data_IF_392337333926
#
_entry.id   IF_392337333926
#
_cell.length_a   1.000
_cell.length_b   1.000
_cell.length_c   1.000
_cell.angle_alpha   90.00
_cell.angle_beta   90.00
_cell.angle_gamma   90.00
#
_symmetry.space_group_name_H-M   'P 1'
#
loop_
_entity.id
_entity.type
_entity.pdbx_description
1 polymer ?
#
# COMPACT_ATOMS: atom_id res chain seq x y z
N UNK A 1 -24.12 -17.16 10.27
CA UNK A 1 -24.62 -17.09 9.01
C UNK A 1 -23.17 -16.03 9.07
N UNK A 2 -22.97 -14.95 9.42
CA UNK A 2 -21.55 -13.92 9.41
C UNK A 2 -20.76 -14.98 9.64
N UNK A 3 -20.32 -15.54 9.73
CA UNK A 3 -19.34 -17.00 10.44
C UNK A 3 -19.06 -17.88 9.27
N UNK A 4 -20.25 -17.58 8.14
CA UNK A 4 -20.46 -18.39 6.85
C UNK A 4 -19.52 -17.68 6.03
N UNK A 5 -20.09 -16.42 6.22
CA UNK A 5 -19.82 -14.89 5.37
C UNK A 5 -17.99 -14.77 5.25
N UNK A 6 -17.63 -15.27 6.57
CA UNK A 6 -16.44 -14.99 6.94
C UNK A 6 -15.85 -15.65 6.52
N UNK A 7 -15.74 -17.22 6.70
CA UNK A 7 -14.83 -18.44 6.18
C UNK A 7 -15.74 -18.53 4.48
N UNK A 8 -16.23 -18.03 3.78
CA UNK A 8 -16.34 -18.27 2.25
C UNK A 8 -16.31 -17.22 1.30
N UNK A 9 -15.36 -16.00 1.92
CA UNK A 9 -14.86 -15.17 1.68
C UNK A 9 -14.17 -15.11 -0.04
N UNK A 10 -13.18 -16.21 -0.32
CA UNK A 10 -12.77 -17.15 -1.32
C UNK A 10 -13.72 -17.31 -2.36
N UNK A 11 -15.41 -17.78 -1.94
CA UNK A 11 -15.63 -18.62 -3.16
C UNK A 11 -17.36 -18.39 -2.96
N UNK A 12 -17.18 -17.09 -2.68
CA UNK A 12 -18.88 -16.86 -2.82
C UNK A 12 -19.13 -16.19 -4.02
N UNK A 13 -20.89 -15.82 -4.21
CA UNK A 13 -21.13 -15.02 -5.39
C UNK A 13 -21.30 -13.57 -4.61
N UNK A 14 -20.82 -12.65 -4.92
CA UNK A 14 -20.88 -11.56 -3.78
C UNK A 14 -21.82 -10.56 -4.81
N UNK A 15 -22.66 -10.48 -5.60
CA UNK A 15 -23.84 -10.11 -5.74
C UNK A 15 -24.83 -9.95 -4.09
N UNK A 16 -25.02 -11.38 -4.34
CA UNK A 16 -26.31 -11.72 -3.55
C UNK A 16 -26.16 -11.59 -1.87
N UNK A 17 -24.43 -11.19 -1.98
CA UNK A 17 -23.93 -10.81 -0.59
C UNK A 17 -24.32 -9.18 -0.26
N UNK A 18 -24.47 -8.27 -1.10
CA UNK A 18 -24.65 -6.70 -1.23
C UNK A 18 -26.17 -6.89 -0.53
N UNK A 19 -27.17 -7.29 -0.94
CA UNK A 19 -28.87 -6.88 -0.57
C UNK A 19 -28.63 -7.70 0.86
N UNK A 20 -27.88 -8.87 1.21
CA UNK A 20 -28.04 -9.31 2.56
C UNK A 20 -27.04 -8.19 3.40
N UNK A 21 -26.16 -8.24 3.37
CA UNK A 21 -25.35 -6.96 4.24
C UNK A 21 -26.01 -5.83 4.53
N UNK A 22 -26.78 -4.84 3.21
CA UNK A 22 -27.63 -3.99 3.70
C UNK A 22 -28.65 -4.32 4.81
N UNK A 23 -29.29 -5.61 4.42
CA UNK A 23 -30.83 -6.04 5.56
C UNK A 23 -30.19 -6.29 7.08
N UNK A 24 -28.76 -6.37 7.41
CA UNK A 24 -27.77 -6.61 8.63
C UNK A 24 -27.55 -5.33 8.93
N UNK A 25 -27.24 -4.88 8.50
CA UNK A 25 -26.65 -3.43 8.82
C UNK A 25 -27.74 -2.57 9.30
N UNK A 26 -28.96 -2.84 8.87
CA UNK A 26 -30.51 -2.05 9.26
C UNK A 26 -30.72 -2.75 10.32
N UNK A 27 -31.32 -3.60 10.32
CA UNK A 27 -31.68 -4.58 11.69
C UNK A 27 -30.44 -3.96 12.79
N UNK A 28 -29.16 -4.01 12.49
CA UNK A 28 -28.36 -3.71 14.10
C UNK A 28 -28.47 -2.40 14.35
N UNK A 29 -28.32 -1.28 13.30
CA UNK A 29 -28.87 -0.02 13.58
C UNK A 29 -30.02 0.08 14.28
N UNK A 30 -30.65 -0.40 14.39
CA UNK A 30 -31.92 -0.69 15.72
C UNK A 30 -31.80 -0.79 16.87
N UNK A 31 -30.45 -1.66 17.42
CA UNK A 31 -30.40 -2.12 18.41
C UNK A 31 -29.97 -1.22 19.30
N UNK A 32 -30.14 -0.27 20.24
CA UNK A 32 -29.74 0.83 21.05
C UNK A 32 -29.05 0.26 21.87
N UNK A 33 -27.58 0.89 22.45
CA UNK A 33 -27.02 1.20 23.74
C UNK A 33 -26.02 0.29 24.18
N UNK A 34 -25.33 -0.76 22.78
CA UNK A 34 -24.25 -1.58 23.06
C UNK A 34 -23.56 -0.79 21.55
N UNK A 35 -21.85 -0.77 22.27
CA UNK A 35 -21.10 -0.02 21.34
C UNK A 35 -20.48 -1.12 20.57
N UNK A 36 -21.06 -2.56 20.50
CA UNK A 36 -20.87 -3.16 19.87
C UNK A 36 -21.77 -3.19 18.54
N UNK A 37 -23.02 -2.65 18.18
CA UNK A 37 -23.81 -2.40 17.34
C UNK A 37 -22.86 -1.94 16.26
N UNK A 38 -22.56 -0.76 16.75
CA UNK A 38 -21.64 0.44 15.47
C UNK A 38 -19.98 -0.69 15.20
N UNK A 39 -19.49 -1.27 16.22
CA UNK A 39 -18.55 -2.26 14.83
C UNK A 39 -19.18 -3.23 13.83
N UNK A 40 -20.30 -3.29 14.48
CA UNK A 40 -21.07 -4.33 13.20
C UNK A 40 -21.52 -3.75 12.04
N UNK A 41 -21.96 -2.40 12.00
CA UNK A 41 -22.60 -1.53 10.81
C UNK A 41 -21.00 -1.45 9.79
N UNK A 42 -20.09 -0.98 10.77
CA UNK A 42 -19.11 -0.70 9.98
C UNK A 42 -17.98 -1.67 9.63
N UNK A 43 -18.40 -2.79 10.27
CA UNK A 43 -18.08 -4.04 9.41
C UNK A 43 -19.12 -3.99 8.50
N UNK A 44 -19.92 -4.22 8.20
CA UNK A 44 -20.92 -4.37 7.60
C UNK A 44 -20.52 -3.39 6.18
N UNK A 45 -20.59 -2.31 6.80
CA UNK A 45 -20.31 -1.27 5.53
C UNK A 45 -18.93 -1.44 4.63
N UNK A 46 -17.35 -1.84 5.24
CA UNK A 46 -16.26 -2.23 4.66
C UNK A 46 -16.91 -3.37 3.84
N UNK A 47 -17.62 -4.31 4.14
CA UNK A 47 -17.68 -5.89 3.22
C UNK A 47 -18.55 -5.42 1.95
N UNK A 48 -19.36 -4.03 2.33
CA UNK A 48 -20.04 -3.72 0.73
C UNK A 48 -18.73 -2.82 -0.02
N UNK A 49 -17.96 -1.87 0.50
CA UNK A 49 -17.30 -1.14 -0.20
C UNK A 49 -16.09 -2.71 -0.53
N UNK A 50 -15.77 -3.46 -0.04
CA UNK A 50 -15.30 -4.23 -0.36
C UNK A 50 -15.80 -4.76 -2.05
N UNK A 51 -17.32 -5.89 -1.73
CA UNK A 51 -17.90 -6.35 -3.06
C UNK A 51 -17.66 -5.22 -4.25
N UNK A 52 -18.13 -4.02 -3.73
CA UNK A 52 -18.09 -3.01 -4.83
C UNK A 52 -16.74 -2.69 -5.78
N UNK A 53 -15.51 -2.84 -5.24
CA UNK A 53 -14.38 -2.74 -5.56
C UNK A 53 -13.98 -4.32 -6.28
N UNK A 54 -14.63 -5.37 -6.10
CA UNK A 54 -14.26 -6.67 -6.74
C UNK A 54 -15.17 -6.29 -8.18
N UNK A 55 -16.35 -5.36 -7.74
CA UNK A 55 -17.02 -5.60 -8.99
C UNK A 55 -16.81 -4.53 -10.07
N UNK A 56 -16.32 -3.57 -9.73
CA UNK A 56 -15.20 -2.11 -10.26
C UNK A 56 -14.15 -2.64 -11.39
N UNK A 57 -14.54 -2.34 -12.21
CA UNK A 57 -13.60 -2.11 -13.45
C UNK A 57 -12.63 -1.37 -13.35
N UNK A 58 -11.00 -1.41 -13.70
CA UNK A 58 -10.11 -0.54 -13.01
C UNK A 58 -9.48 -0.20 -14.28
N UNK A 59 -9.83 -0.65 -15.36
CA UNK A 59 -9.42 -0.24 -16.16
C UNK A 59 -8.12 -1.23 -17.18
N UNK A 60 -7.41 -2.00 -15.90
CA UNK A 60 -6.86 -2.89 -15.73
C UNK A 60 -7.68 -4.56 -15.29
N UNK A 61 -8.47 -4.02 -15.09
CA UNK A 61 -9.83 -5.03 -14.92
C UNK A 61 -10.27 -5.09 -13.72
N UNK A 62 -10.90 -6.23 -13.38
CA UNK A 62 -11.00 -6.76 -11.69
C UNK A 62 -10.88 -7.27 -11.05
N UNK A 63 -11.03 -7.09 -9.55
CA UNK A 63 -9.46 -7.54 -8.71
C UNK A 63 -10.73 -8.70 -7.79
N UNK A 64 -9.81 -9.83 -7.96
CA UNK A 64 -9.89 -10.98 -7.22
C UNK A 64 -10.51 -10.78 -5.81
N UNK A 65 -10.68 -12.28 -5.11
CA UNK A 65 -11.35 -11.62 -3.67
C UNK A 65 -10.22 -11.84 -2.84
N UNK A 66 -8.77 -11.77 -3.25
CA UNK A 66 -7.47 -11.16 -2.55
C UNK A 66 -6.29 -10.14 -3.01
N UNK A 67 -7.37 -9.31 -3.72
CA UNK A 67 -6.76 -8.18 -4.20
C UNK A 67 -5.91 -8.27 -5.13
N UNK A 68 -5.70 -9.61 -5.87
CA UNK A 68 -5.05 -9.78 -6.93
C UNK A 68 -5.26 -9.93 -8.09
N UNK A 69 -4.75 -9.46 -8.91
CA UNK A 69 -5.00 -8.94 -10.48
C UNK A 69 -3.92 -9.06 -11.73
N UNK A 70 -4.83 -9.60 -12.71
CA UNK A 70 -3.95 -10.19 -13.87
C UNK A 70 -2.86 -9.03 -14.61
N UNK A 71 -1.22 -9.13 -14.16
CA UNK A 71 -1.11 -8.11 -14.49
C UNK A 71 -0.53 -7.98 -16.30
N UNK A 72 -1.47 -8.74 -17.48
CA UNK A 72 -0.70 -8.30 -18.60
C UNK A 72 -1.30 -6.87 -19.19
N UNK A 73 -0.37 -6.30 -18.96
CA UNK A 73 -0.43 -4.89 -19.90
C UNK A 73 -1.23 -4.03 -18.90
N UNK A 74 -1.45 -2.98 -18.03
CA UNK A 74 -2.14 -1.91 -17.63
C UNK A 74 -1.31 -0.69 -17.56
N UNK A 75 -2.34 0.06 -17.54
CA UNK A 75 -1.64 1.71 -18.08
C UNK A 75 -1.11 1.87 -16.45
N UNK A 76 -0.24 2.92 -16.70
CA UNK A 76 0.05 3.67 -15.23
C UNK A 76 -0.97 4.65 -14.52
N UNK A 77 -2.20 5.41 -15.19
CA UNK A 77 -3.37 5.66 -14.70
C UNK A 77 -4.18 4.48 -14.08
N UNK A 78 -4.24 3.72 -15.20
CA UNK A 78 -5.34 2.45 -14.21
C UNK A 78 -4.48 1.76 -12.63
N UNK A 79 -2.97 1.91 -13.04
CA UNK A 79 -2.49 1.60 -11.64
C UNK A 79 -2.69 2.05 -10.84
N UNK A 80 -2.70 3.70 -10.31
CA UNK A 80 -2.90 4.46 -9.99
C UNK A 80 -4.33 4.81 -9.32
N UNK A 81 -5.59 4.68 -10.46
CA UNK A 81 -6.45 4.36 -9.53
C UNK A 81 -6.87 3.59 -8.61
N UNK A 82 -6.29 2.24 -9.36
CA UNK A 82 -6.53 0.56 -8.43
C UNK A 82 -5.86 0.96 -6.88
N UNK A 83 -4.25 1.60 -7.20
CA UNK A 83 -3.71 2.20 -6.21
C UNK A 83 -4.70 3.29 -4.76
N UNK A 84 -5.01 3.98 -5.54
CA UNK A 84 -5.92 5.22 -4.67
C UNK A 84 -7.25 4.18 -4.11
N UNK A 85 -8.12 3.35 -5.12
CA UNK A 85 -8.94 2.54 -4.76
C UNK A 85 -8.73 1.65 -3.23
N UNK A 86 -7.23 0.48 -3.41
CA UNK A 86 -7.09 0.04 -1.86
C UNK A 86 -6.49 0.67 -1.08
N UNK A 87 -6.17 1.94 -1.05
CA UNK A 87 -5.81 2.90 0.08
C UNK A 87 -6.62 3.31 0.90
N UNK A 88 -7.93 4.03 -0.20
CA UNK A 88 -9.45 4.01 0.27
C UNK A 88 -9.58 3.37 1.53
N UNK A 89 -9.72 1.99 0.78
CA UNK A 89 -10.31 0.63 1.38
C UNK A 89 -9.65 0.48 2.49
N UNK A 90 -7.88 0.32 2.79
CA UNK A 90 -7.39 0.36 4.27
C UNK A 90 -7.34 1.38 4.85
N UNK A 91 -7.56 2.65 5.03
CA UNK A 91 -8.55 3.88 5.60
C UNK A 91 -9.84 3.42 5.99
N UNK A 92 -10.38 2.25 5.82
CA UNK A 92 -11.78 1.66 6.33
C UNK A 92 -11.23 0.93 7.13
N UNK A 93 -10.78 0.02 6.49
CA UNK A 93 -10.24 -1.51 6.96
C UNK A 93 -9.33 -1.01 8.68
N UNK A 94 -8.64 -0.29 8.72
CA UNK A 94 -7.55 -0.15 9.41
C UNK A 94 -8.01 0.52 10.89
N UNK A 95 -9.10 1.56 10.93
CA UNK A 95 -9.65 1.90 12.42
C UNK A 95 -11.15 0.97 12.23
N UNK A 96 -11.50 -0.42 11.82
CA UNK A 96 -12.59 -1.08 12.14
C UNK A 96 -10.87 -2.21 13.19
N UNK A 97 -10.13 -2.41 12.30
CA UNK A 97 -9.55 -3.23 13.17
C UNK A 97 -9.02 -3.14 14.24
N UNK A 98 -8.46 -2.00 14.35
CA UNK A 98 -7.92 -1.30 15.51
C UNK A 98 -9.06 -1.30 16.88
N UNK A 99 -10.09 -0.51 16.43
CA UNK A 99 -11.36 -0.21 17.32
C UNK A 99 -11.56 -2.01 17.88
N UNK A 100 -12.05 -2.48 16.97
CA UNK A 100 -12.05 -4.14 17.22
C UNK A 100 -11.04 -4.76 18.64
N UNK A 101 -9.89 -4.59 18.30
CA UNK A 101 -8.40 -4.90 18.95
C UNK A 101 -8.30 -4.24 20.42
N UNK A 102 -8.76 -3.10 20.47
CA UNK A 102 -8.80 -2.32 21.73
C UNK A 102 -10.31 -2.48 22.90
N UNK A 103 -10.87 -2.97 22.48
CA UNK A 103 -12.22 -3.37 23.07
C UNK A 103 -11.66 -3.61 25.20
N UNK A 104 -12.27 -3.49 25.67
CA UNK A 104 -12.50 -4.13 26.98
C UNK A 104 -13.16 -6.04 27.05
N UNK A 105 -12.28 -6.56 26.43
CA UNK A 105 -12.46 -8.33 26.16
C UNK A 105 -13.06 -8.65 27.25
N UNK A 106 -12.83 -8.66 28.65
CA UNK A 106 -13.49 -9.20 29.66
C UNK A 106 -14.71 -8.79 29.37
N UNK A 107 -15.50 -7.72 28.82
CA UNK A 107 -16.65 -7.30 29.29
C UNK A 107 -17.23 -7.78 27.69
N UNK A 108 -16.28 -7.83 26.62
CA UNK A 108 -16.77 -8.84 25.48
C UNK A 108 -17.01 -9.79 25.39
N UNK A 109 -16.53 -10.55 25.99
CA UNK A 109 -16.33 -12.29 26.32
C UNK A 109 -17.90 -12.54 27.30
N UNK A 110 -18.12 -12.05 27.86
CA UNK A 110 -19.58 -11.80 28.66
C UNK A 110 -20.50 -11.40 27.85
N UNK A 111 -20.66 -10.87 26.70
CA UNK A 111 -21.97 -10.45 25.63
C UNK A 111 -22.31 -12.07 24.99
N UNK A 112 -23.55 -11.63 24.75
CA UNK A 112 -24.10 -12.62 24.01
C UNK A 112 -23.09 -12.76 22.12
N UNK A 113 -22.62 -11.46 22.24
CA UNK A 113 -21.91 -11.81 20.75
C UNK A 113 -20.17 -11.70 20.81
N UNK A 114 -20.13 -12.27 21.93
CA UNK A 114 -18.41 -12.04 22.36
C UNK A 114 -17.89 -12.99 21.08
N UNK A 115 -18.03 -14.10 20.73
CA UNK A 115 -17.79 -14.88 20.09
C UNK A 115 -17.60 -14.74 18.40
N UNK A 116 -18.41 -14.12 17.91
CA UNK A 116 -18.66 -12.96 17.03
C UNK A 116 -17.39 -11.77 16.51
N UNK A 117 -17.32 -11.36 17.90
CA UNK A 117 -16.57 -9.83 17.36
C UNK A 117 -14.57 -10.59 17.49
N UNK A 118 -14.84 -12.05 18.39
CA UNK A 118 -13.65 -12.83 18.52
C UNK A 118 -13.40 -13.40 17.00
N UNK A 119 -14.36 -13.95 16.72
CA UNK A 119 -13.88 -14.78 15.06
C UNK A 119 -13.74 -13.71 13.92
N UNK A 120 -13.87 -12.26 14.21
CA UNK A 120 -13.30 -11.47 13.32
C UNK A 120 -12.43 -10.60 13.16
N UNK A 121 -11.69 -10.85 14.37
CA UNK A 121 -10.10 -10.67 14.09
C UNK A 121 -9.39 -11.29 13.47
N UNK A 122 -9.04 -12.43 13.20
CA UNK A 122 -8.51 -13.10 12.26
C UNK A 122 -8.99 -13.02 10.80
N UNK A 123 -10.02 -12.79 10.59
CA UNK A 123 -10.83 -12.08 8.92
C UNK A 123 -10.28 -10.84 9.05
N UNK A 124 -9.85 -10.14 9.55
CA UNK A 124 -9.65 -8.76 9.39
C UNK A 124 -8.12 -8.74 9.49
N UNK A 125 -7.42 -9.39 9.98
CA UNK A 125 -6.11 -9.27 10.00
C UNK A 125 -5.53 -9.99 9.10
N UNK A 126 -6.03 -11.18 8.10
CA UNK A 126 -5.70 -11.88 7.30
C UNK A 126 -6.38 -10.83 6.06
N UNK A 127 -7.40 -9.93 5.91
CA UNK A 127 -8.19 -9.08 5.16
C UNK A 127 -6.81 -8.00 4.92
N UNK A 128 -6.61 -7.23 5.80
CA UNK A 128 -5.57 -6.23 6.32
C UNK A 128 -4.11 -6.70 5.88
N UNK A 129 -3.35 -7.87 5.62
CA UNK A 129 -2.10 -8.34 5.37
C UNK A 129 -2.43 -8.42 3.70
N UNK A 130 -3.12 -9.09 3.47
CA UNK A 130 -3.61 -9.31 1.53
C UNK A 130 -3.52 -7.83 1.17
N UNK A 131 -4.17 -7.33 1.59
CA UNK A 131 -4.41 -5.44 1.32
C UNK A 131 -2.82 -4.50 1.37
N UNK A 132 -2.35 -4.99 2.07
CA UNK A 132 -0.61 -4.42 2.44
C UNK A 132 0.23 -5.32 1.13
N UNK A 133 -0.16 -6.50 0.91
CA UNK A 133 1.05 -6.73 0.38
C UNK A 133 0.03 -6.66 -1.57
N UNK A 134 -1.05 -6.64 -1.41
CA UNK A 134 -1.45 -5.96 -2.62
C UNK A 134 -1.16 -4.34 -2.78
N UNK A 135 -1.29 -3.25 -2.16
CA UNK A 135 -0.88 -2.12 -2.11
C UNK A 135 0.98 -1.79 -2.89
N UNK A 136 1.69 -2.77 -1.79
CA UNK A 136 2.87 -2.80 -1.76
C UNK A 136 3.04 -3.54 -3.01
N UNK A 137 2.39 -4.25 -3.93
CA UNK A 137 2.99 -4.59 -5.29
C UNK A 137 2.36 -3.80 -6.01
N UNK A 138 1.11 -2.73 -6.15
CA UNK A 138 1.12 -2.09 -6.93
C UNK A 138 2.02 -0.72 -7.08
N UNK A 139 2.42 -0.15 -6.26
CA UNK A 139 3.25 0.81 -5.45
C UNK A 139 5.01 0.64 -6.21
N UNK A 140 5.42 -1.00 -6.10
CA UNK A 140 6.75 -1.44 -6.45
C UNK A 140 6.01 -1.28 -8.11
N UNK A 141 5.41 -2.19 -8.27
CA UNK A 141 5.16 -1.64 -10.28
C UNK A 141 4.80 -0.41 -10.65
N UNK A 142 4.25 0.65 -10.59
CA UNK A 142 4.51 1.62 -10.42
C UNK A 142 5.69 2.77 -10.29
N UNK A 143 6.55 2.65 -9.48
CA UNK A 143 7.95 2.82 -9.01
C UNK A 143 8.97 2.31 -10.14
N UNK A 144 8.38 0.96 -10.72
CA UNK A 144 10.07 0.39 -11.88
C UNK A 144 8.98 1.05 -13.26
N UNK A 145 8.02 1.31 -13.73
CA UNK A 145 7.53 1.99 -14.65
C UNK A 145 8.03 3.40 -14.80
N UNK A 146 7.89 4.11 -13.42
CA UNK A 146 8.61 5.36 -13.36
C UNK A 146 10.42 5.52 -13.75
N UNK A 147 10.59 4.54 -12.91
CA UNK A 147 12.20 3.96 -13.44
C UNK A 147 12.38 3.87 -14.88
N UNK A 148 11.93 2.62 -15.37
CA UNK A 148 11.84 2.75 -17.03
C UNK A 148 11.53 4.25 -17.66
N UNK A 149 10.44 4.83 -17.05
CA UNK A 149 9.93 5.97 -18.22
C UNK A 149 11.03 7.54 -18.01
N UNK A 150 12.04 7.27 -16.53
CA UNK A 150 12.87 7.97 -16.23
C UNK A 150 14.08 7.39 -16.85
N UNK A 151 14.27 6.94 -17.30
CA UNK A 151 15.49 6.37 -17.72
C UNK A 151 15.27 5.80 -19.62
N UNK A 152 14.26 5.74 -20.11
CA UNK A 152 14.49 6.07 -21.16
C UNK A 152 13.80 7.23 -21.98
N UNK A 153 13.18 8.15 -20.96
CA UNK A 153 12.48 9.25 -21.76
C UNK A 153 13.37 10.64 -21.84
N UNK A 154 14.26 10.61 -21.51
CA UNK A 154 14.93 11.53 -21.42
C UNK A 154 15.81 11.68 -22.63
N UNK A 155 15.42 11.17 -23.64
CA UNK A 155 16.00 11.78 -25.28
C UNK A 155 14.52 11.92 -26.06
N UNK A 156 13.83 12.56 -25.60
CA UNK A 156 13.02 14.06 -26.31
C UNK A 156 12.31 15.43 -25.29
N UNK A 157 12.97 16.08 -26.70
CA UNK A 157 12.50 17.51 -25.70
C UNK A 157 10.74 18.10 -25.47
N UNK A 158 10.19 17.53 -24.82
CA UNK A 158 9.15 17.68 -24.59
C UNK A 158 9.64 18.72 -23.10
N UNK A 159 8.36 19.38 -22.96
CA UNK A 159 8.17 20.66 -21.93
C UNK A 159 8.06 20.21 -20.08
N UNK A 160 7.31 18.79 -20.47
CA UNK A 160 7.00 18.18 -18.85
C UNK A 160 7.42 17.07 -19.17
N UNK A 161 7.90 15.77 -18.84
CA UNK A 161 7.85 14.39 -19.31
C UNK A 161 6.86 13.71 -18.64
N UNK A 162 6.07 12.71 -19.18
CA UNK A 162 4.84 12.02 -19.01
C UNK A 162 5.03 11.43 -17.45
N UNK A 163 6.40 10.87 -17.47
CA UNK A 163 6.62 10.23 -15.79
C UNK A 163 6.80 10.72 -14.70
N UNK A 164 6.96 12.38 -14.69
CA UNK A 164 6.92 13.05 -13.66
C UNK A 164 5.37 13.30 -13.08
N UNK A 165 4.44 13.78 -14.07
CA UNK A 165 3.02 13.60 -13.18
C UNK A 165 2.96 12.31 -12.68
N UNK A 166 3.34 11.18 -13.42
CA UNK A 166 3.12 10.04 -12.55
C UNK A 166 3.92 9.56 -11.28
N UNK A 167 5.13 10.65 -11.56
CA UNK A 167 6.10 10.30 -10.13
C UNK A 167 5.23 11.06 -8.90
N UNK A 168 4.69 12.50 -9.31
CA UNK A 168 4.51 13.11 -8.14
C UNK A 168 2.41 12.53 -7.75
N UNK A 169 1.46 12.01 -8.62
CA UNK A 169 1.19 11.14 -7.68
C UNK A 169 1.38 10.47 -6.96
N UNK A 170 2.24 9.32 -7.58
CA UNK A 170 3.06 7.98 -6.21
C UNK A 170 3.18 9.07 -5.19
N UNK A 171 4.06 10.10 -5.68
CA UNK A 171 4.63 10.78 -4.32
C UNK A 171 3.10 11.28 -3.37
N UNK A 172 2.23 11.68 -3.73
CA UNK A 172 0.61 11.88 -2.96
C UNK A 172 0.45 10.83 -2.41
N UNK A 173 0.52 9.52 -2.84
CA UNK A 173 0.09 8.16 -2.04
C UNK A 173 0.48 7.30 -1.36
N UNK A 174 2.27 8.33 -1.11
CA UNK A 174 3.15 7.89 -0.12
C UNK A 174 2.88 8.13 1.44
N UNK A 175 2.03 9.12 1.85
CA UNK A 175 2.18 9.49 3.22
C UNK A 175 0.59 8.36 4.06
N UNK A 176 -0.06 8.54 2.57
CA UNK A 176 -1.54 7.35 2.99
C UNK A 176 -0.90 5.86 2.86
N UNK A 177 -0.15 5.34 2.00
CA UNK A 177 0.72 4.07 2.88
C UNK A 177 1.34 4.25 3.90
N UNK A 178 2.21 5.19 4.23
CA UNK A 178 2.90 5.07 5.58
C UNK A 178 2.00 5.08 6.65
N UNK A 179 0.81 5.99 6.56
CA UNK A 179 -0.37 5.39 7.55
C UNK A 179 -1.03 4.44 7.78
N UNK A 180 -1.19 3.83 6.66
CA UNK A 180 -1.18 2.77 6.83
C UNK A 180 -0.41 1.36 6.97
N UNK A 181 0.78 1.30 6.71
CA UNK A 181 1.95 0.68 7.51
C UNK A 181 1.74 0.62 8.66
N UNK A 182 1.76 1.69 9.57
CA UNK A 182 2.15 2.02 10.70
C UNK A 182 0.69 1.48 11.29
N UNK A 183 0.07 1.54 11.18
CA UNK A 183 -1.46 1.40 11.42
C UNK A 183 -1.89 -0.78 11.82
N UNK A 184 -1.48 -0.59 10.57
CA UNK A 184 -0.72 -2.42 10.35
C UNK A 184 -0.23 -3.06 11.20
N UNK A 185 1.42 -2.24 11.70
CA UNK A 185 2.06 -2.62 12.70
C UNK A 185 1.30 -2.29 14.12
N UNK A 186 0.41 -1.79 14.42
CA UNK A 186 -0.06 -1.45 15.79
C UNK A 186 -1.27 -2.68 15.89
N UNK A 187 -1.74 -2.75 14.54
CA UNK A 187 -2.92 -3.82 14.72
C UNK A 187 -1.96 -5.13 15.09
N UNK A 188 -1.00 -5.51 13.95
CA UNK A 188 -0.24 -6.87 14.26
C UNK A 188 0.32 -6.79 16.16
N UNK A 189 0.67 -6.19 16.60
CA UNK A 189 1.04 -5.42 18.10
C UNK A 189 -0.24 -6.16 18.54
N UNK A 190 -1.72 -5.22 18.32
CA UNK A 190 -2.63 -5.94 19.18
C UNK A 190 -3.00 -7.51 19.56
N UNK A 191 -2.89 -8.01 17.74
CA UNK A 191 -3.41 -9.20 18.20
C UNK A 191 -2.28 -10.50 18.76
N UNK A 192 -0.77 -9.85 18.57
CA UNK A 192 0.16 -10.38 19.31
C UNK A 192 -0.10 -10.26 20.94
N UNK A 193 -0.56 -9.36 21.16
CA UNK A 193 -0.98 -8.82 22.81
C UNK A 193 -2.28 -9.44 23.07
N UNK A 194 -3.18 -10.17 22.74
CA UNK A 194 -4.18 -10.81 22.35
C UNK A 194 -4.07 -12.29 22.74
N UNK A 195 -3.06 -12.68 21.77
CA UNK A 195 -2.72 -14.00 21.98
C UNK A 195 -1.84 -14.25 23.15
N UNK A 196 -1.03 -13.70 23.56
CA UNK A 196 -0.24 -13.65 24.98
C UNK A 196 -1.21 -13.40 26.19
N UNK A 197 -2.45 -13.04 25.88
CA UNK A 197 -3.49 -12.66 27.07
C UNK A 197 -4.63 -14.40 27.14
N UNK A 198 -4.01 -15.15 26.47
CA UNK A 198 -4.84 -16.63 25.81
C UNK A 198 -5.77 -16.29 24.70
N UNK A 199 -5.72 -15.93 23.90
CA UNK A 199 -7.18 -15.92 23.22
C UNK A 199 -6.76 -16.87 21.85
N UNK A 200 -7.99 -17.54 21.72
CA UNK A 200 -7.33 -19.03 21.25
C UNK A 200 -7.73 -19.04 19.70
N UNK A 201 -8.53 -18.35 19.23
CA UNK A 201 -8.71 -18.14 17.73
C UNK A 201 -6.79 -17.71 16.86
N UNK A 202 -6.17 -17.18 17.70
CA UNK A 202 -4.90 -16.33 16.95
C UNK A 202 -4.04 -17.43 18.01
N UNK A 203 -4.26 -18.79 18.41
CA UNK A 203 -3.51 -19.40 18.90
C UNK A 203 -3.02 -20.22 17.91
N UNK A 204 -1.70 -20.96 18.13
CA UNK A 204 -0.92 -21.81 17.13
C UNK A 204 -1.98 -22.92 16.73
N UNK A 205 -2.26 -23.52 15.07
CA UNK A 205 -1.26 -23.29 14.09
C UNK A 205 -1.73 -21.42 13.61
N UNK A 206 -2.38 -20.64 13.54
CA UNK A 206 -2.43 -19.35 13.03
C UNK A 206 -1.29 -18.89 13.22
N UNK A 207 -1.18 -18.20 12.21
CA UNK A 207 0.15 -17.24 12.03
C UNK A 207 -0.18 -15.80 12.02
N UNK A 208 0.11 -15.16 12.67
CA UNK A 208 0.13 -13.19 13.01
C UNK A 208 1.28 -12.98 11.49
N UNK A 209 0.95 -12.13 11.01
CA UNK A 209 1.87 -11.81 10.09
C UNK A 209 3.06 -11.07 10.33
N UNK A 210 4.41 -11.01 9.93
CA UNK A 210 5.54 -9.90 10.61
C UNK A 210 5.21 -8.67 9.51
N UNK A 211 4.99 -7.38 9.69
CA UNK A 211 4.99 -6.69 8.67
C UNK A 211 6.76 -5.74 8.84
N UNK A 212 7.16 -6.44 7.14
CA UNK A 212 8.42 -5.75 7.36
C UNK A 212 8.73 -3.84 7.66
N UNK A 213 9.76 -3.94 7.93
CA UNK A 213 10.17 -2.13 8.27
C UNK A 213 10.79 -1.92 6.65
N UNK A 214 10.93 -2.57 6.18
CA UNK A 214 11.59 -2.44 4.81
C UNK A 214 10.51 -1.73 3.70
N UNK A 215 9.45 -1.96 3.76
CA UNK A 215 8.49 -1.26 2.96
C UNK A 215 8.08 -0.10 3.08
N UNK A 216 8.49 0.65 4.28
CA UNK A 216 8.72 2.20 4.37
C UNK A 216 9.76 2.69 3.84
N UNK A 217 10.52 2.13 2.81
CA UNK A 217 11.73 2.56 2.17
C UNK A 217 11.63 2.31 0.68
N UNK A 218 10.29 1.90 0.39
CA UNK A 218 10.00 1.65 -1.23
C UNK A 218 10.16 3.34 -1.81
N UNK A 219 9.62 4.19 -1.23
CA UNK A 219 9.51 5.76 -1.61
C UNK A 219 11.30 6.21 -1.45
N UNK A 220 12.18 5.47 -0.23
CA UNK A 220 13.55 6.15 -0.37
C UNK A 220 14.09 6.70 -1.41
N UNK A 221 14.48 7.91 -1.34
CA UNK A 221 15.07 9.19 -2.08
C UNK A 221 14.44 9.31 -3.55
N UNK A 222 12.90 8.98 -3.33
CA UNK A 222 12.27 9.22 -4.53
C UNK A 222 11.74 10.79 -4.47
N UNK A 223 11.61 11.74 -3.36
CA UNK A 223 11.56 12.70 -2.92
C UNK A 223 12.44 13.62 -4.09
N UNK A 224 13.53 13.23 -3.62
CA UNK A 224 15.07 13.78 -3.54
C UNK A 224 15.43 13.88 -5.41
N UNK A 225 14.82 12.51 -6.00
CA UNK A 225 15.05 12.35 -7.31
C UNK A 225 13.87 13.35 -8.06
N UNK A 226 12.80 13.20 -7.96
CA UNK A 226 11.54 14.26 -8.42
C UNK A 226 12.53 15.67 -8.06
N UNK A 227 12.15 15.95 -7.01
CA UNK A 227 13.09 17.59 -6.45
C UNK A 227 13.81 18.02 -7.33
N UNK A 228 15.07 17.03 -7.69
CA UNK A 228 16.28 17.32 -8.65
C UNK A 228 15.70 17.19 -9.83
N UNK A 229 14.62 16.70 -10.08
CA UNK A 229 13.96 16.96 -11.89
C UNK A 229 13.84 18.28 -12.22
N UNK A 230 12.83 18.50 -11.17
CA UNK A 230 11.99 19.84 -11.12
C UNK A 230 12.75 21.18 -10.84
N UNK A 231 14.27 20.93 -10.36
CA UNK A 231 15.14 21.88 -9.88
C UNK A 231 15.73 22.61 -11.59
N UNK A 232 16.22 21.04 -11.84
CA UNK A 232 17.02 21.62 -13.49
C UNK A 232 16.42 22.05 -14.61
N UNK A 233 15.04 21.69 -14.30
CA UNK A 233 14.31 22.38 -15.63
C UNK A 233 13.78 24.28 -15.02
N UNK A 234 13.88 24.75 -13.55
CA UNK A 234 14.34 25.60 -13.57
C UNK A 234 15.43 26.51 -13.30
N UNK A 235 16.72 25.58 -13.80
CA UNK A 235 17.40 26.65 -14.77
C UNK A 235 17.29 27.21 -15.57
N UNK A 236 17.26 28.66 -15.97
CA UNK A 236 17.83 29.34 -16.77
C UNK A 236 18.91 28.66 -17.68
N UNK A 237 18.33 27.95 -18.42
CA UNK A 237 19.24 27.60 -19.97
C UNK A 237 20.44 28.46 -20.14
N UNK A 238 21.53 28.79 -19.67
CA UNK A 238 22.15 29.85 -20.03
C UNK A 238 22.43 29.72 -21.38
N UNK A 239 22.72 30.62 -21.70
CA UNK A 239 23.12 30.97 -23.52
C UNK A 239 24.34 30.27 -23.87
N UNK A 240 24.08 29.55 -24.66
CA UNK A 240 25.68 29.26 -25.40
C UNK A 240 26.45 30.10 -26.60
N UNK A 241 26.89 30.97 -25.67
CA UNK A 241 27.64 31.83 -25.81
C UNK A 241 28.74 32.25 -25.17
N UNK A 242 29.99 32.08 -25.69
CA UNK A 242 30.82 31.90 -27.01
C UNK A 242 32.20 31.48 -27.04
N UNK A 243 32.18 30.51 -28.15
CA UNK A 243 33.50 29.84 -28.66
C UNK A 243 34.53 31.52 -29.19
N UNK A 244 34.93 31.90 -28.45
CA UNK A 244 36.02 33.14 -29.06
C UNK A 244 37.35 32.84 -28.14
N UNK A 245 38.44 33.18 -28.63
CA UNK A 245 39.59 33.18 -28.11
C UNK A 245 40.49 33.60 -26.86
N UNK A 246 40.86 33.95 -25.83
CA UNK A 246 42.17 34.17 -25.49
C UNK A 246 42.80 33.71 -24.56
N UNK A 247 44.22 33.39 -24.96
CA UNK A 247 45.37 32.88 -24.10
C UNK A 247 45.64 33.55 -22.83
N UNK A 248 46.42 32.98 -21.84
CA UNK A 248 46.63 33.61 -20.86
C UNK A 248 47.68 32.57 -19.60
N UNK A 249 48.71 32.32 -19.56
CA UNK A 249 49.26 31.00 -18.38
C UNK A 249 48.61 31.59 -17.15
N UNK A 250 48.24 30.71 -15.99
CA UNK A 250 48.79 30.51 -14.95
C UNK A 250 48.91 29.06 -13.98
N UNK A 251 49.85 28.75 -13.86
CA UNK A 251 49.68 27.60 -13.25
C UNK A 251 49.61 27.96 -11.43
N UNK A 252 49.10 27.82 -10.62
CA UNK A 252 49.38 27.96 -8.70
C UNK A 252 48.18 26.87 -8.71
N UNK A 253 48.61 25.88 -8.18
CA UNK A 253 48.26 24.92 -7.10
C UNK A 253 47.02 25.57 -6.18
N UNK A 254 45.89 24.25 -5.81
CA UNK A 254 45.65 23.68 -4.79
C UNK A 254 45.88 24.60 -3.33
N UNK A 255 44.31 24.84 -2.26
CA UNK A 255 44.07 24.21 -1.36
C UNK A 255 42.53 24.26 -0.62
N UNK A 256 42.55 22.42 -0.36
CA UNK A 256 41.20 22.95 0.68
C UNK A 256 40.02 23.65 1.02
N UNK A 257 39.05 22.70 0.73
CA UNK A 257 37.78 22.29 1.93
C UNK A 257 37.21 23.75 2.90
N UNK A 258 36.27 24.49 2.51
CA UNK A 258 34.93 24.39 3.46
C UNK A 258 33.39 24.22 2.67
N UNK A 259 32.82 23.58 3.03
CA UNK A 259 31.48 23.94 2.62
C UNK A 259 30.61 22.78 1.87
N UNK A 260 30.68 21.25 2.15
CA UNK A 260 30.25 20.21 1.65
C UNK A 260 28.84 20.32 2.67
N UNK A 261 28.19 21.03 2.40
CA UNK A 261 26.33 21.44 2.76
C UNK A 261 25.48 21.52 1.31
N UNK A 262 25.11 20.55 0.63
CA UNK A 262 24.13 20.57 -0.13
C UNK A 262 23.67 19.37 -0.38
N UNK A 263 22.88 18.85 -0.12
CA UNK A 263 22.46 17.21 -0.76
C UNK A 263 22.62 17.25 -2.00
N UNK A 264 23.77 16.13 -2.46
CA UNK A 264 24.43 15.26 -3.55
C UNK A 264 22.51 15.30 -4.53
N UNK A 265 22.17 15.94 -5.51
CA UNK A 265 20.92 15.48 -6.38
C UNK A 265 21.05 13.86 -7.16
N UNK A 266 20.31 13.26 -6.35
CA UNK A 266 20.76 12.00 -6.70
C UNK A 266 20.42 11.90 -8.29
N UNK A 267 20.97 11.49 -9.01
CA UNK A 267 21.15 11.61 -10.42
C UNK A 267 20.01 10.36 -10.66
N UNK A 268 19.26 10.54 -11.80
CA UNK A 268 18.03 9.61 -12.15
C UNK A 268 19.04 8.34 -12.62
N UNK A 269 20.50 7.99 -12.65
CA UNK A 269 20.84 7.30 -12.89
C UNK A 269 22.19 6.20 -11.24
N UNK A 270 21.75 7.09 -10.59
CA UNK A 270 21.92 6.24 -9.29
C UNK A 270 20.62 5.83 -8.59
N UNK A 271 19.54 6.17 -8.87
CA UNK A 271 18.19 5.85 -8.56
C UNK A 271 17.67 4.04 -9.28
N UNK A 272 17.44 3.00 -8.50
CA UNK A 272 16.74 2.80 -7.06
C UNK A 272 17.89 2.92 -6.27
N UNK A 273 17.71 3.14 -4.64
CA UNK A 273 18.87 2.81 -3.76
C UNK A 273 19.21 1.46 -3.03
N UNK A 274 20.41 0.93 -2.71
CA UNK A 274 20.30 -0.17 -1.90
C UNK A 274 19.18 -0.38 -1.39
N UNK A 275 18.24 0.62 -0.45
CA UNK A 275 17.70 0.53 0.70
C UNK A 275 15.84 0.02 -0.30
N UNK A 276 16.09 0.99 -1.03
CA UNK A 276 14.93 0.79 -2.54
C UNK A 276 15.08 -0.86 -2.86
N UNK A 277 16.08 -1.21 -3.27
CA UNK A 277 16.08 -2.71 -3.83
C UNK A 277 15.75 -3.78 -2.67
N UNK A 278 16.05 -3.36 -1.73
CA UNK A 278 15.90 -4.22 -0.34
C UNK A 278 14.24 -4.61 -0.02
N UNK A 279 13.48 -3.14 0.45
CA UNK A 279 12.47 -3.36 -0.09
C UNK A 279 11.29 -3.70 -1.22
N UNK A 280 11.87 -3.66 -2.33
CA UNK A 280 11.46 -4.52 -3.53
C UNK A 280 11.60 -5.90 -3.38
N UNK A 281 12.84 -6.18 -2.89
CA UNK A 281 12.91 -7.60 -2.76
C UNK A 281 12.15 -8.23 -1.52
N UNK A 282 11.58 -7.94 -0.57
CA UNK A 282 10.59 -8.29 0.12
C UNK A 282 9.25 -7.95 -0.47
N UNK A 283 8.97 -7.37 -1.01
CA UNK A 283 7.39 -7.38 -2.04
C UNK A 283 7.60 -8.82 -2.67
N UNK A 284 8.87 -8.89 -3.97
CA UNK A 284 8.74 -9.75 -4.66
C UNK A 284 8.77 -11.39 -4.28
N UNK A 285 9.06 -11.57 -2.56
CA UNK A 285 9.01 -12.40 -1.75
C UNK A 285 7.51 -12.87 -1.75
N UNK A 286 6.80 -12.34 -1.75
CA UNK A 286 5.17 -12.34 -1.49
C UNK A 286 4.78 -12.23 -2.78
N UNK A 287 4.80 -11.40 -3.57
CA UNK A 287 4.19 -11.46 -4.96
C UNK A 287 4.52 -13.62 -6.01
N UNK A 288 5.35 -13.83 -5.61
CA UNK A 288 5.64 -14.90 -5.35
C UNK A 288 4.79 -16.39 -4.72
N UNK A 289 4.56 -16.16 -3.28
CA UNK A 289 3.64 -16.81 -2.28
C UNK A 289 1.91 -16.55 -2.90
N UNK A 290 1.73 -15.52 -2.96
CA UNK A 290 0.23 -14.93 -3.71
C UNK A 290 -0.27 -15.11 -4.29
N UNK A 291 0.77 -15.90 -5.90
CA UNK A 291 0.44 -16.24 -7.10
C UNK A 291 0.14 -17.42 -7.04
N UNK A 292 -1.51 -17.25 -7.65
CA UNK A 292 -1.76 -19.00 -8.11
C UNK A 292 -1.33 -20.15 -8.51
N UNK A 293 -0.18 -19.30 -9.28
CA UNK A 293 0.72 -20.17 -10.67
C UNK A 293 1.83 -21.05 -9.75
N UNK A 294 2.31 -20.58 -8.30
CA UNK A 294 3.28 -21.11 -7.83
C UNK A 294 2.41 -22.87 -6.54
N UNK A 295 0.80 -22.51 -6.69
CA UNK A 295 0.77 -24.00 -6.43
C UNK A 295 0.65 -25.12 -7.15
N UNK A 296 0.86 -24.94 -8.22
CA UNK A 296 0.49 -25.88 -9.61
C UNK A 296 2.09 -26.94 -9.53
N UNK A 297 2.86 -26.67 -8.54
CA UNK A 297 4.25 -27.31 -8.90
C UNK A 297 4.51 -28.40 -7.61
N UNK A 298 3.60 -28.49 -6.29
CA UNK A 298 3.34 -29.42 -5.73
C UNK A 298 1.81 -30.86 -5.54
N UNK A 299 1.65 -31.25 -6.41
CA UNK A 299 1.08 -32.68 -6.58
C UNK A 299 1.53 -33.78 -6.90
#
# INVERSE_FOLDING_TARGET
VLQRVLQSSATMDWPTCGSFLESVGAHWSQVDGWSGGQVLVEFTRFLQMKVELMDRDCGCGKFSGTYGFSRSVAEPSDLLQALALLLNLSERLMPLALELTQQDWVRVEQSPYGRLYLGAIPVLLDEAWQLLCAVSVFVRDLLWQVHAAAKFGDREEQSEPPWLQLALHLLQAQPRFAKFHSAMCDFVAHCHQLRCSGFSELAPPYIIPAVPQALLNLFADFKDLVAGYCAKEKAPSAPLAAKAAASGDDLSALSTDAGTTAGAAVSAASWPSARVLDALKTVDSWGRRCSPASRKKKA
#
